data_IF_764547595373
#
_entry.id   IF_764547595373
#
_cell.length_a   1.000
_cell.length_b   1.000
_cell.length_c   1.000
_cell.angle_alpha   90.00
_cell.angle_beta   90.00
_cell.angle_gamma   90.00
#
_symmetry.space_group_name_H-M   'P 1'
#
loop_
_entity.id
_entity.type
_entity.pdbx_description
1 polymer ?
#
# COMPACT_ATOMS: atom_id res chain seq x y z
N UNK A 1 -4.98 -3.51 1.79
CA UNK A 1 -4.32 -4.60 1.89
C UNK A 1 -5.35 -5.85 2.01
N UNK A 2 -6.34 -5.88 3.09
CA UNK A 2 -7.20 -6.71 3.05
C UNK A 2 -8.33 -7.66 2.24
N UNK A 3 -8.60 -6.63 1.31
CA UNK A 3 -9.23 -7.02 0.20
C UNK A 3 -8.41 -7.49 -1.10
N UNK A 4 -7.07 -7.05 -0.98
CA UNK A 4 -6.26 -7.90 -1.66
C UNK A 4 -5.95 -9.09 -1.60
N UNK A 5 -5.55 -9.44 -0.03
CA UNK A 5 -5.36 -10.82 0.76
C UNK A 5 -6.60 -11.92 0.34
N UNK A 6 -7.72 -11.24 0.73
CA UNK A 6 -9.45 -11.82 0.44
C UNK A 6 -9.38 -12.32 -0.51
N UNK A 7 -8.61 -11.66 -2.14
CA UNK A 7 -8.95 -11.76 -3.45
C UNK A 7 -7.96 -12.51 -3.99
N UNK A 8 -7.23 -12.76 -3.64
CA UNK A 8 -5.22 -13.64 -4.01
C UNK A 8 -4.83 -12.39 -4.77
N UNK A 9 -5.05 -11.45 -4.66
CA UNK A 9 -3.84 -10.60 -5.01
C UNK A 9 -2.66 -10.61 -4.42
N UNK A 10 -1.69 -10.31 -5.19
CA UNK A 10 -0.49 -10.41 -4.67
C UNK A 10 0.21 -9.44 -4.19
N UNK A 11 -0.50 -8.81 -2.76
CA UNK A 11 0.34 -8.01 -2.14
C UNK A 11 1.12 -8.17 -1.07
N UNK A 12 1.99 -7.65 -0.55
CA UNK A 12 2.99 -7.83 0.82
C UNK A 12 2.33 -7.23 2.03
N UNK A 13 2.32 -7.31 3.19
CA UNK A 13 2.24 -7.06 4.33
C UNK A 13 2.91 -7.29 5.36
N UNK A 14 4.26 -6.97 5.12
CA UNK A 14 5.33 -7.76 6.27
C UNK A 14 4.88 -6.47 7.63
N UNK A 15 4.87 -5.74 7.75
CA UNK A 15 4.74 -5.28 9.04
C UNK A 15 2.79 -5.09 9.80
N UNK A 16 2.26 -6.24 9.27
CA UNK A 16 1.09 -6.29 9.74
C UNK A 16 -0.13 -5.30 9.47
N UNK A 17 -0.30 -4.26 8.54
CA UNK A 17 -0.23 -2.54 8.69
C UNK A 17 0.11 -1.79 9.84
N UNK A 18 1.00 -1.94 10.54
CA UNK A 18 1.72 -1.55 12.13
C UNK A 18 2.63 0.00 11.37
N UNK A 19 2.20 0.28 10.22
CA UNK A 19 2.67 1.71 9.83
C UNK A 19 4.55 1.38 9.71
N UNK A 20 5.23 0.61 9.58
CA UNK A 20 6.27 -0.09 9.58
C UNK A 20 7.21 -0.18 8.70
N UNK A 21 6.47 -0.34 7.32
CA UNK A 21 7.11 -0.84 6.05
C UNK A 21 6.55 -0.26 4.71
N UNK A 22 7.03 -0.60 3.38
CA UNK A 22 6.69 -0.01 2.23
C UNK A 22 6.02 -0.97 1.55
N UNK A 23 5.63 -2.88 1.85
CA UNK A 23 5.33 -3.73 0.86
C UNK A 23 4.17 -3.56 0.52
N UNK A 24 3.33 -2.71 1.30
CA UNK A 24 2.02 -2.43 0.93
C UNK A 24 1.57 -1.41 -0.16
N UNK A 25 2.67 -0.64 -0.68
CA UNK A 25 2.93 0.41 -1.34
C UNK A 25 1.77 -0.03 -2.67
N UNK A 26 0.99 1.49 -2.92
CA UNK A 26 0.19 1.09 -4.24
C UNK A 26 0.35 2.15 -4.83
N UNK A 27 -0.43 2.61 -6.12
CA UNK A 27 -0.14 4.30 -6.93
C UNK A 27 -2.35 3.84 -7.21
N UNK A 28 -2.39 4.90 -6.72
CA UNK A 28 -3.80 5.51 -6.37
C UNK A 28 -4.16 6.37 -7.55
N UNK A 29 -5.51 6.05 -8.69
CA UNK A 29 -5.47 7.33 -9.49
C UNK A 29 -5.88 7.91 -8.96
N UNK A 30 -5.35 9.14 -9.64
CA UNK A 30 -5.74 10.61 -9.92
C UNK A 30 -7.23 11.18 -9.26
N UNK A 31 -8.62 10.54 -9.67
CA UNK A 31 -9.59 10.78 -9.75
C UNK A 31 -10.24 10.35 -8.66
N UNK A 32 -9.28 8.93 -7.51
CA UNK A 32 -9.52 9.22 -6.23
C UNK A 32 -8.73 9.74 -5.02
N UNK A 33 -7.65 10.09 -5.27
CA UNK A 33 -6.33 10.49 -4.81
C UNK A 33 -7.05 11.96 -4.05
N UNK A 34 -7.53 12.69 -4.44
CA UNK A 34 -8.48 14.09 -3.44
C UNK A 34 -9.28 13.74 -2.97
N UNK A 35 -9.71 12.02 -3.21
CA UNK A 35 -11.00 12.00 -2.43
C UNK A 35 -10.18 11.44 -0.45
N UNK A 36 -9.25 10.77 -0.89
CA UNK A 36 -8.19 9.92 0.20
C UNK A 36 -8.00 11.32 1.19
N UNK A 37 -8.20 11.13 2.73
CA UNK A 37 -7.18 11.86 3.50
C UNK A 37 -5.55 12.30 3.55
N UNK A 38 -5.48 13.21 3.64
CA UNK A 38 -3.70 13.26 3.26
C UNK A 38 -2.90 12.08 3.52
N UNK A 39 -2.16 11.91 3.16
CA UNK A 39 -0.83 10.70 4.32
C UNK A 39 -0.54 11.53 5.37
N UNK A 40 -0.07 11.03 6.42
CA UNK A 40 0.70 11.34 7.57
C UNK A 40 1.89 11.42 7.30
N UNK A 41 2.87 12.45 8.27
CA UNK A 41 4.07 12.54 7.53
C UNK A 41 4.83 11.01 7.69
N UNK A 42 4.86 9.94 8.86
CA UNK A 42 4.98 9.16 9.13
C UNK A 42 5.24 7.74 7.60
N UNK A 43 3.91 8.51 7.15
CA UNK A 43 3.42 7.38 6.28
C UNK A 43 4.62 8.12 4.67
N UNK A 44 4.81 9.29 4.36
CA UNK A 44 5.29 9.93 3.43
C UNK A 44 6.81 9.36 3.85
N UNK A 45 7.67 9.60 4.91
CA UNK A 45 8.73 8.98 5.74
C UNK A 45 9.10 7.98 5.22
N UNK A 46 8.03 6.79 5.26
CA UNK A 46 8.45 5.30 5.27
C UNK A 46 8.32 5.64 3.23
N UNK A 47 7.22 5.88 2.44
CA UNK A 47 6.91 6.30 1.39
C UNK A 47 8.14 6.60 0.43
N UNK A 48 9.11 7.56 1.25
CA UNK A 48 10.56 8.00 0.40
C UNK A 48 11.24 6.87 0.32
N UNK A 49 11.42 5.50 1.30
CA UNK A 49 12.26 4.55 1.17
C UNK A 49 11.55 3.38 0.07
N UNK A 50 10.51 3.43 -0.40
CA UNK A 50 9.75 2.92 -1.41
C UNK A 50 10.55 2.52 -2.78
N UNK A 51 11.08 2.00 -3.38
CA UNK A 51 10.98 1.55 -4.65
C UNK A 51 10.02 2.35 -5.29
N UNK A 52 10.50 2.61 -6.63
CA UNK A 52 9.40 3.03 -7.90
C UNK A 52 8.44 4.34 -7.61
N UNK A 53 8.64 5.15 -6.21
CA UNK A 53 7.28 6.46 -5.68
C UNK A 53 7.88 7.19 -6.49
N UNK A 54 6.65 7.59 -7.08
CA UNK A 54 5.50 8.48 -7.59
C UNK A 54 4.31 8.98 -6.74
N UNK A 55 3.83 10.91 -7.05
CA UNK A 55 3.46 11.59 -6.52
C UNK A 55 2.09 10.84 -5.88
N UNK A 56 0.85 10.13 -6.90
CA UNK A 56 0.18 9.48 -6.47
C UNK A 56 -0.05 7.98 -5.69
N UNK A 57 1.63 7.54 -4.67
CA UNK A 57 1.76 6.72 -3.91
C UNK A 57 1.38 6.83 -2.79
N UNK A 58 0.60 5.88 -1.78
CA UNK A 58 0.10 5.58 -0.81
C UNK A 58 0.58 3.80 0.17
N UNK A 59 0.50 4.19 1.09
CA UNK A 59 0.57 2.95 1.54
C UNK A 59 -0.64 2.29 1.75
N UNK A 60 -1.15 0.65 0.98
CA UNK A 60 -2.47 0.50 0.87
C UNK A 60 -3.29 0.14 2.03
N UNK A 61 -2.06 -0.29 3.56
CA UNK A 61 -2.77 0.00 4.65
C UNK A 61 -3.10 0.75 5.16
N UNK A 62 -2.89 2.21 4.71
CA UNK A 62 -3.71 3.27 5.61
C UNK A 62 -4.76 3.88 5.00
N UNK A 63 -5.29 2.66 3.92
CA UNK A 63 -6.04 3.41 3.07
C UNK A 63 -7.63 2.98 3.43
N UNK A 64 -8.85 3.60 4.11
CA UNK A 64 -9.48 3.28 4.78
C UNK A 64 -10.86 3.14 3.68
N UNK A 65 -11.74 2.38 3.30
CA UNK A 65 -12.81 2.47 2.02
C UNK A 65 -13.95 3.20 2.16
N UNK A 66 -13.87 3.82 1.69
CA UNK A 66 -15.45 4.29 1.91
C UNK A 66 -16.58 4.47 0.04
N UNK A 67 -17.83 4.93 0.43
CA UNK A 67 -18.69 4.61 -0.60
C UNK A 67 -18.09 5.55 -1.77
N UNK A 68 -17.41 6.65 -1.19
CA UNK A 68 -17.23 7.74 -2.04
C UNK A 68 -15.61 7.07 -3.05
N UNK A 69 -15.14 6.22 -2.64
CA UNK A 69 -14.28 5.48 -3.39
C UNK A 69 -15.11 4.25 -4.51
N UNK A 70 -16.06 4.24 -4.50
CA UNK A 70 -16.44 3.35 -5.69
C UNK A 70 -16.20 3.36 -6.67
N UNK A 71 -15.64 2.33 -7.69
CA UNK A 71 -15.39 2.17 -8.68
C UNK A 71 -13.42 2.46 -8.41
N UNK A 72 -13.03 2.43 -7.43
CA UNK A 72 -11.54 2.89 -7.13
C UNK A 72 -10.46 1.64 -7.96
N UNK A 73 -9.74 2.22 -8.77
CA UNK A 73 -8.77 1.31 -9.52
C UNK A 73 -7.23 1.70 -8.72
N UNK A 74 -6.83 0.72 -8.27
CA UNK A 74 -5.06 0.71 -7.29
C UNK A 74 -4.24 -0.10 -8.83
N UNK A 75 -3.08 0.22 -9.05
CA UNK A 75 -2.13 -0.45 -9.23
C UNK A 75 -0.84 -0.66 -8.35
N UNK A 76 -0.04 -2.06 -8.31
CA UNK A 76 1.09 -2.26 -7.54
C UNK A 76 2.13 -1.77 -8.66
N UNK A 77 2.78 -1.25 -7.59
CA UNK A 77 5.08 -1.15 -8.31
C UNK A 77 5.17 -2.17 -8.65
N UNK A 78 6.52 -2.65 -9.71
CA UNK A 78 7.20 -3.72 -9.65
C UNK A 78 7.88 -4.75 -9.07
N UNK A 79 8.24 -4.13 -7.96
CA UNK A 79 8.46 -5.11 -6.96
C UNK A 79 8.59 -3.86 -5.66
N UNK A 80 8.43 -4.56 -4.20
CA UNK A 80 8.18 -3.45 -3.15
C UNK A 80 9.25 -3.81 -2.48
N UNK A 81 10.26 -3.24 -1.19
CA UNK A 81 11.36 -3.22 -0.63
C UNK A 81 10.82 -4.51 0.79
N UNK A 82 11.23 -5.20 0.76
CA UNK A 82 11.07 -6.55 1.99
C UNK A 82 12.05 -6.54 2.49
N UNK A 83 11.75 -6.81 3.98
CA UNK A 83 13.16 -7.05 5.03
C UNK A 83 13.20 -7.84 4.83
N UNK A 84 12.89 -9.64 4.57
CA UNK A 84 12.86 -10.88 5.07
C UNK A 84 14.07 -11.31 3.58
N UNK A 85 15.28 -11.15 4.54
CA UNK A 85 16.17 -11.84 3.48
C UNK A 85 16.39 -13.17 3.23
N UNK A 86 15.38 -14.01 3.82
CA UNK A 86 15.41 -15.61 3.35
C UNK A 86 14.10 -15.64 2.28
N UNK A 87 13.14 -14.75 1.85
CA UNK A 87 12.28 -15.11 1.34
C UNK A 87 11.22 -15.67 1.78
N UNK A 88 10.71 -15.20 2.93
CA UNK A 88 9.78 -15.95 3.71
C UNK A 88 8.32 -14.72 3.36
N UNK A 89 7.66 -14.73 2.89
CA UNK A 89 6.42 -14.86 2.72
C UNK A 89 5.57 -14.80 4.06
N UNK A 90 5.47 -13.45 5.33
CA UNK A 90 4.03 -13.49 5.91
C UNK A 90 2.71 -14.28 5.61
N UNK A 91 2.01 -15.30 6.10
CA UNK A 91 0.74 -15.54 5.87
C UNK A 91 -0.24 -14.21 6.04
N UNK A 92 -0.99 -13.92 6.10
CA UNK A 92 -1.96 -13.04 5.82
C UNK A 92 -2.99 -13.47 6.91
N UNK A 93 -2.70 -13.17 8.11
CA UNK A 93 -3.79 -13.17 9.35
C UNK A 93 -5.22 -13.42 9.10
#
# INVERSE_FOLDING_TARGET
MYLAHRYGIEMEGACEASLACTTCHVYVQSEYFDKLPPSEEKEDDLLDMAPFLKENSRLGCQITLTKDLEGMELKLPKATRNFYVDGHKPTPH
#
